data_IF_543579554353
#
_entry.id   IF_543579554353
#
_cell.length_a   1.000
_cell.length_b   1.000
_cell.length_c   1.000
_cell.angle_alpha   90.00
_cell.angle_beta   90.00
_cell.angle_gamma   90.00
#
_symmetry.space_group_name_H-M   'P 1'
#
loop_
_entity.id
_entity.type
_entity.pdbx_description
1 polymer ?
#
# COMPACT_ATOMS: atom_id res chain seq x y z
N UNK A 1 -15.75 -8.42 3.64
CA UNK A 1 -14.58 -7.75 3.07
C UNK A 1 -13.48 -7.31 3.73
N UNK A 2 -12.02 -8.06 3.56
CA UNK A 2 -10.89 -7.77 4.34
C UNK A 2 -10.03 -6.50 3.96
N UNK A 3 -9.14 -6.27 5.02
CA UNK A 3 -8.26 -4.87 4.85
C UNK A 3 -6.74 -5.31 5.51
N UNK A 4 -5.68 -5.38 4.71
CA UNK A 4 -4.37 -5.21 4.73
C UNK A 4 -3.95 -3.61 4.24
N UNK A 5 -3.06 -3.32 5.38
CA UNK A 5 -3.23 -1.54 5.93
C UNK A 5 -1.36 -1.69 5.72
N UNK A 6 -0.86 -1.72 5.05
CA UNK A 6 1.13 -1.63 4.81
C UNK A 6 1.06 -0.16 4.78
N UNK A 7 1.92 0.24 5.87
CA UNK A 7 2.38 1.40 6.68
C UNK A 7 3.86 1.20 6.88
N UNK A 8 4.09 2.36 7.23
CA UNK A 8 6.19 2.63 7.42
C UNK A 8 7.06 3.96 6.48
N UNK A 9 7.79 3.70 6.16
CA UNK A 9 8.38 5.54 5.97
C UNK A 9 8.45 5.29 4.69
N UNK A 10 8.81 6.39 3.50
CA UNK A 10 9.14 6.28 2.33
C UNK A 10 10.43 5.36 1.39
N UNK A 11 9.97 4.48 0.46
CA UNK A 11 10.95 3.90 0.07
C UNK A 11 11.19 2.52 1.09
N UNK A 12 10.36 2.03 2.17
CA UNK A 12 10.42 0.87 2.80
C UNK A 12 10.01 -0.24 2.32
N UNK A 13 9.64 -0.74 0.48
CA UNK A 13 9.14 -1.46 -0.14
C UNK A 13 7.68 -1.56 -0.16
N UNK A 14 6.60 -0.35 0.59
CA UNK A 14 5.37 -1.18 0.89
C UNK A 14 4.18 -1.34 -0.52
N UNK A 15 4.75 -0.96 -1.79
CA UNK A 15 3.72 -0.94 -2.69
C UNK A 15 4.51 -2.23 -3.63
N UNK A 16 5.96 -2.82 -3.43
CA UNK A 16 6.58 -3.36 -3.86
C UNK A 16 5.81 -4.92 -3.66
N UNK A 17 5.84 -5.06 -1.87
CA UNK A 17 5.42 -5.88 -1.04
C UNK A 17 3.77 -6.02 -1.09
N UNK A 18 2.80 -4.80 -1.46
CA UNK A 18 1.74 -5.19 -2.18
C UNK A 18 1.90 -5.72 -3.47
N UNK A 19 2.42 -5.38 -4.27
CA UNK A 19 2.74 -6.18 -6.09
C UNK A 19 2.88 -7.69 -5.64
N UNK A 20 3.53 -8.27 -4.88
CA UNK A 20 3.94 -9.16 -4.24
C UNK A 20 2.57 -10.13 -3.98
N UNK A 21 1.90 -9.49 -2.33
CA UNK A 21 0.52 -10.10 -1.68
C UNK A 21 -0.08 -10.35 -2.65
N UNK A 22 -0.34 -8.99 -3.70
CA UNK A 22 -1.77 -9.75 -4.40
C UNK A 22 -1.16 -10.23 -5.64
N UNK A 23 -0.23 -11.22 -5.99
CA UNK A 23 -0.22 -12.41 -6.64
C UNK A 23 -0.38 -13.45 -6.18
N UNK A 24 -0.32 -13.55 -4.71
CA UNK A 24 -0.46 -14.92 -4.36
C UNK A 24 -1.65 -15.14 -3.06
N UNK A 25 -2.72 -14.25 -3.45
CA UNK A 25 -3.47 -13.84 -2.43
C UNK A 25 -4.94 -13.33 -3.35
N UNK A 26 -6.05 -13.74 -3.08
CA UNK A 26 -7.65 -12.74 -3.98
C UNK A 26 -7.39 -11.24 -3.44
N UNK A 27 -6.91 -10.82 -3.11
CA UNK A 27 -6.74 -9.28 -2.73
C UNK A 27 -6.58 -8.11 -3.89
N UNK A 28 -6.50 -7.15 -3.92
CA UNK A 28 -6.53 -6.29 -4.70
C UNK A 28 -5.35 -4.84 -4.15
N UNK A 29 -4.01 -4.40 -4.86
CA UNK A 29 -3.69 -3.43 -4.45
C UNK A 29 -3.88 -1.58 -4.66
N UNK A 30 -4.66 -1.16 -3.53
CA UNK A 30 -4.57 0.11 -3.97
C UNK A 30 -3.26 0.97 -2.96
N UNK A 31 -2.56 1.41 -4.12
CA UNK A 31 -1.07 2.00 -2.97
C UNK A 31 -1.62 3.35 -3.44
N UNK A 32 -0.59 4.14 -2.09
CA UNK A 32 -1.51 5.60 -2.09
C UNK A 32 -1.15 6.41 -3.28
N UNK A 33 0.04 5.86 -3.95
CA UNK A 33 0.32 7.41 -5.01
C UNK A 33 -0.69 6.89 -6.39
N UNK A 34 -1.81 5.60 -6.48
CA UNK A 34 -2.77 5.58 -7.09
C UNK A 34 -3.60 6.84 -7.15
N UNK A 35 -3.72 7.58 -6.25
CA UNK A 35 -4.85 8.87 -6.15
C UNK A 35 -3.76 9.99 -6.06
N UNK A 36 -2.48 9.86 -5.54
CA UNK A 36 -1.73 11.03 -5.44
C UNK A 36 -1.55 11.61 -6.48
N UNK A 37 -0.74 10.59 -7.54
CA UNK A 37 -0.22 11.31 -9.25
C UNK A 37 -1.45 12.06 -10.00
N UNK A 38 -2.01 11.37 -9.90
CA UNK A 38 -3.46 12.27 -10.80
C UNK A 38 -3.81 13.80 -10.27
N UNK A 39 -3.53 13.89 -9.06
CA UNK A 39 -3.97 14.98 -8.30
C UNK A 39 -3.30 16.29 -8.18
N UNK A 40 -1.94 15.53 -8.40
CA UNK A 40 -0.69 16.33 -8.90
C UNK A 40 -0.33 16.68 -10.32
N UNK A 41 -0.51 16.03 -11.34
CA UNK A 41 -0.65 15.74 -12.25
C UNK A 41 -2.17 17.24 -13.00
N UNK A 42 -3.06 16.74 -12.43
CA UNK A 42 -4.29 17.90 -12.55
C UNK A 42 -3.72 19.41 -12.10
N UNK A 43 -2.90 19.23 -11.10
CA UNK A 43 -3.53 20.35 -10.01
C UNK A 43 -2.16 21.10 -10.42
N UNK A 44 -1.10 20.49 -10.43
CA UNK A 44 -0.11 20.81 -11.03
C UNK A 44 0.79 20.58 -9.26
N UNK A 45 0.22 20.14 -8.50
CA UNK A 45 0.62 20.30 -6.75
C UNK A 45 -0.32 19.22 -5.98
N UNK A 46 0.45 18.53 -5.12
CA UNK A 46 -0.55 17.78 -3.98
C UNK A 46 -1.36 18.92 -3.24
N UNK A 47 -2.57 18.16 -3.45
CA UNK A 47 -3.64 18.45 -2.41
C UNK A 47 -4.43 17.36 -1.80
N UNK A 48 -4.51 17.28 -0.52
CA UNK A 48 -4.44 16.16 0.29
C UNK A 48 -6.14 16.08 0.97
N UNK A 49 -7.01 16.75 0.86
CA UNK A 49 -8.08 16.79 0.64
C UNK A 49 -8.99 16.24 -0.51
N UNK A 50 -8.24 16.37 -1.61
CA UNK A 50 -8.77 16.06 -2.97
C UNK A 50 -8.48 14.28 -2.79
N UNK A 51 -6.95 14.05 -2.73
CA UNK A 51 -6.56 13.00 -2.25
C UNK A 51 -7.76 12.06 -1.68
N UNK A 52 -7.96 12.97 -0.08
CA UNK A 52 -8.43 11.93 0.99
C UNK A 52 -9.98 11.08 0.22
N UNK A 53 -10.71 12.82 -0.47
CA UNK A 53 -12.07 12.13 -0.88
C UNK A 53 -11.39 11.36 -1.98
N UNK A 54 -11.14 11.56 -2.99
CA UNK A 54 -10.87 10.00 -3.79
C UNK A 54 -10.52 8.64 -3.52
N UNK A 55 -9.72 8.50 -2.38
CA UNK A 55 -9.46 7.23 -1.80
C UNK A 55 -11.11 6.78 -1.08
N UNK A 56 -11.70 7.96 -0.54
CA UNK A 56 -13.19 7.41 0.32
C UNK A 56 -13.56 6.75 -1.10
N UNK A 57 -14.04 7.70 -1.51
CA UNK A 57 -14.84 6.93 -3.32
C UNK A 57 -14.63 5.63 -3.51
N UNK A 58 -12.90 5.18 -3.76
CA UNK A 58 -12.74 3.98 -3.77
C UNK A 58 -12.75 2.92 -3.44
N UNK A 59 -12.47 3.67 -1.40
CA UNK A 59 -13.14 2.49 -0.66
C UNK A 59 -14.51 2.13 -0.77
N UNK A 60 -15.43 2.93 -0.83
CA UNK A 60 -16.81 2.81 -0.60
C UNK A 60 -17.39 1.82 -1.97
N UNK A 61 -16.80 2.33 -2.88
CA UNK A 61 -17.11 1.36 -4.67
C UNK A 61 -16.57 -0.21 -4.26
N UNK A 62 -15.28 0.00 -3.79
CA UNK A 62 -14.53 -1.49 -3.67
C UNK A 62 -15.47 -2.29 -2.91
N UNK A 63 -15.99 -2.04 -1.28
CA UNK A 63 -16.38 -2.60 -0.78
C UNK A 63 -17.95 -3.21 -1.35
N UNK A 64 -17.98 -2.67 -2.39
CA UNK A 64 -19.27 -3.62 -3.32
C UNK A 64 -18.87 -4.76 -3.73
N UNK A 65 -17.67 -4.80 -4.29
CA UNK A 65 -17.12 -5.90 -5.17
C UNK A 65 -16.88 -7.49 -3.97
N UNK A 66 -16.64 -7.96 -5.40
CA UNK A 66 -16.94 -9.61 -4.67
C UNK A 66 -15.47 -10.43 -4.34
N UNK A 67 -14.53 -9.49 -4.10
CA UNK A 67 -13.03 -9.50 -3.70
C UNK A 67 -13.01 -9.48 -2.50
N UNK A 68 -11.98 -10.57 -2.05
CA UNK A 68 -11.64 -11.38 -0.63
C UNK A 68 -11.48 -10.34 0.31
N UNK A 69 -10.79 -8.96 -0.17
CA UNK A 69 -10.08 -7.77 0.54
C UNK A 69 -8.96 -7.23 -0.68
N UNK A 70 -8.71 -5.97 0.13
CA UNK A 70 -7.89 -5.07 -0.21
C UNK A 70 -6.78 -4.84 0.47
N UNK A 71 -5.67 -4.43 -0.31
CA UNK A 71 -4.11 -4.23 0.09
C UNK A 71 -4.28 -2.43 0.11
N UNK A 72 -3.94 -1.52 1.01
CA UNK A 72 -4.11 -0.69 0.90
C UNK A 72 -2.12 0.28 1.63
N UNK A 73 -2.03 0.81 0.78
CA UNK A 73 -0.34 1.63 1.72
C UNK A 73 -0.70 2.98 2.24
N UNK A 74 0.16 2.88 3.23
CA UNK A 74 -0.17 4.48 4.30
C UNK A 74 1.13 4.73 4.26
N UNK A 75 1.23 5.82 4.69
CA UNK A 75 2.83 6.61 5.30
C UNK A 75 1.86 7.25 6.64
N UNK A 76 1.96 6.38 7.62
CA UNK A 76 1.06 6.74 8.94
C UNK A 76 2.38 7.65 10.17
N UNK A 77 1.91 9.15 10.03
CA UNK A 77 2.80 9.53 11.25
C UNK A 77 1.98 9.39 13.03
N UNK A 78 2.92 8.74 13.65
CA UNK A 78 2.12 8.34 14.60
C UNK A 78 2.24 8.89 15.90
N UNK A 79 2.78 10.40 15.58
CA UNK A 79 2.58 11.51 16.16
C UNK A 79 1.43 12.80 15.35
N UNK A 80 0.75 12.46 14.80
CA UNK A 80 0.09 12.91 14.37
C UNK A 80 -1.22 12.60 14.67
N UNK A 81 -2.31 12.95 15.53
CA UNK A 81 -3.48 12.46 16.08
C UNK A 81 -4.61 12.24 14.71
N UNK A 82 -4.48 13.43 13.00
CA UNK A 82 -5.31 13.01 12.23
C UNK A 82 -5.07 11.84 11.16
N UNK A 83 -3.61 11.38 11.39
CA UNK A 83 -3.50 10.25 10.90
C UNK A 83 -4.10 8.56 11.76
N UNK A 84 -3.94 8.52 12.94
CA UNK A 84 -4.82 7.86 13.77
C UNK A 84 -6.33 7.98 13.43
N UNK A 85 -7.22 9.17 13.62
CA UNK A 85 -8.34 8.89 12.89
C UNK A 85 -8.65 8.69 11.65
N UNK A 86 -7.78 8.85 11.15
CA UNK A 86 -7.89 8.65 9.16
C UNK A 86 -7.99 7.15 9.69
N UNK A 87 -6.84 6.66 9.44
CA UNK A 87 -6.85 5.07 9.45
C UNK A 87 -8.19 4.29 10.60
N UNK A 88 -8.50 4.85 11.34
CA UNK A 88 -10.05 4.30 12.53
C UNK A 88 -10.55 4.14 11.60
N UNK A 89 -11.06 5.43 10.85
CA UNK A 89 -12.26 5.66 9.68
C UNK A 89 -12.26 4.90 8.88
N UNK A 90 -11.01 4.35 7.88
CA UNK A 90 -10.58 3.16 7.35
C UNK A 90 -11.17 2.25 7.62
N UNK A 91 -10.78 1.83 8.62
CA UNK A 91 -11.12 0.56 9.30
C UNK A 91 -12.10 0.49 9.95
N UNK A 92 -13.16 1.01 10.27
CA UNK A 92 -14.07 1.51 10.46
C UNK A 92 -15.04 0.87 9.43
N UNK A 93 -14.88 1.07 8.42
CA UNK A 93 -15.79 1.25 7.39
C UNK A 93 -15.41 -0.33 6.70
N UNK A 94 -14.46 -1.27 6.85
CA UNK A 94 -14.35 -2.73 6.45
C UNK A 94 -14.67 -3.24 7.51
N UNK A 95 -14.70 -2.81 8.87
CA UNK A 95 -14.86 -4.17 10.08
C UNK A 95 -16.63 -3.91 9.86
N UNK A 96 -17.11 -2.76 9.61
CA UNK A 96 -18.77 -2.59 9.63
C UNK A 96 -19.25 -3.75 8.27
N UNK A 97 -18.35 -4.39 7.26
CA UNK A 97 -18.53 -5.04 6.38
C UNK A 97 -18.77 -6.76 7.09
N UNK A 98 -18.16 -6.59 8.40
CA UNK A 98 -17.72 -8.06 8.62
C UNK A 98 -16.20 -8.52 8.48
N UNK A 99 -15.68 -7.78 7.92
CA UNK A 99 -14.55 -8.32 7.24
C UNK A 99 -13.52 -7.75 9.02
N UNK A 100 -12.01 -8.21 8.34
CA UNK A 100 -10.92 -7.83 9.26
C UNK A 100 -9.83 -7.01 8.77
N UNK A 101 -9.44 -6.41 9.63
CA UNK A 101 -8.18 -5.69 9.34
C UNK A 101 -7.12 -6.09 9.53
N UNK A 102 -5.94 -6.15 9.28
CA UNK A 102 -4.19 -6.26 9.12
C UNK A 102 -3.76 -5.13 9.51
N UNK A 103 -2.80 -4.87 10.12
CA UNK A 103 -1.39 -3.74 10.05
C UNK A 103 -0.62 -4.33 9.70
N UNK A 104 0.71 -4.08 8.99
CA UNK A 104 1.47 -4.31 8.72
C UNK A 104 2.40 -3.50 8.42
N UNK A 105 3.55 -2.98 9.54
CA UNK A 105 4.51 -2.25 9.42
C UNK A 105 6.08 -2.40 8.71
N UNK A 106 6.15 -1.99 8.05
CA UNK A 106 7.51 -2.41 7.48
C UNK A 106 8.57 -1.49 7.78
N UNK A 107 10.08 -1.85 8.34
CA UNK A 107 10.82 -0.96 8.43
C UNK A 107 12.29 -1.41 7.76
N UNK A 108 12.84 -0.75 7.15
CA UNK A 108 14.12 -1.00 6.57
C UNK A 108 15.28 0.40 6.52
N UNK A 109 16.49 -0.45 7.00
CA UNK A 109 17.58 0.30 7.06
C UNK A 109 17.91 1.88 5.84
N UNK A 110 18.32 2.87 5.84
CA UNK A 110 18.59 3.81 5.66
C UNK A 110 19.10 4.05 3.78
N UNK A 111 19.93 3.37 4.42
CA UNK A 111 20.90 2.99 2.87
C UNK A 111 20.03 2.25 2.16
N UNK A 112 19.52 1.17 2.34
CA UNK A 112 18.78 0.25 1.55
C UNK A 112 17.48 0.91 0.72
N UNK A 113 16.96 2.09 1.97
CA UNK A 113 15.47 2.70 1.33
C UNK A 113 16.05 3.82 0.05
N UNK A 114 17.37 4.31 0.59
CA UNK A 114 18.02 5.22 -0.48
C UNK A 114 17.71 4.12 -2.36
N UNK A 115 18.81 3.50 -2.02
CA UNK A 115 18.68 2.27 -3.38
C UNK A 115 17.14 1.55 -3.59
N UNK A 116 16.39 1.87 -2.74
CA UNK A 116 14.66 1.15 -3.10
C UNK A 116 14.34 2.40 -3.89
N UNK A 117 14.64 3.71 -3.60
CA UNK A 117 14.09 4.86 -3.92
C UNK A 117 14.74 5.26 -5.30
N UNK A 118 15.35 4.52 -5.92
CA UNK A 118 15.84 4.47 -6.81
C UNK A 118 14.75 3.57 -7.99
N UNK A 119 14.62 2.78 -7.73
CA UNK A 119 14.49 1.15 -8.82
C UNK A 119 13.28 1.66 -10.18
N UNK A 120 12.91 1.08 -10.54
CA UNK A 120 12.36 1.43 -12.23
C UNK A 120 10.90 1.32 -11.09
N UNK A 121 10.90 -0.10 -10.82
CA UNK A 121 9.06 0.02 -10.73
C UNK A 121 8.55 1.21 -9.95
N UNK A 122 9.61 1.42 -8.82
CA UNK A 122 8.68 2.98 -8.23
C UNK A 122 8.69 4.17 -9.04
N UNK A 123 9.83 4.23 -9.95
CA UNK A 123 9.75 5.29 -10.99
C UNK A 123 8.82 5.15 -12.12
N UNK A 124 8.59 3.96 -12.50
CA UNK A 124 7.49 3.88 -13.35
C UNK A 124 5.92 3.97 -12.65
N UNK A 125 5.88 3.40 -11.11
CA UNK A 125 4.43 3.56 -10.61
C UNK A 125 4.61 5.13 -10.38
N UNK A 126 5.42 5.64 -9.77
CA UNK A 126 5.23 7.29 -9.11
C UNK A 126 6.23 8.36 -9.74
N UNK A 127 4.88 9.07 -10.85
CA UNK A 127 5.68 10.16 -11.34
C UNK A 127 6.22 11.01 -10.56
N UNK A 128 5.86 11.45 -9.71
CA UNK A 128 6.46 12.57 -9.16
C UNK A 128 7.27 11.89 -8.04
N UNK A 129 7.52 11.21 -8.53
CA UNK A 129 9.39 10.59 -7.61
C UNK A 129 10.51 10.32 -8.51
N UNK A 130 10.27 10.49 -9.95
CA UNK A 130 11.58 10.03 -10.82
C UNK A 130 12.50 11.60 -11.03
N UNK A 131 12.19 12.19 -10.15
CA UNK A 131 13.47 13.24 -9.56
C UNK A 131 14.02 12.31 -8.92
N UNK A 132 15.00 11.93 -8.50
CA UNK A 132 15.72 10.80 -7.77
C UNK A 132 16.25 11.96 -6.64
N UNK A 133 16.26 12.93 -6.63
CA UNK A 133 17.14 13.98 -5.67
C UNK A 133 16.11 13.80 -4.56
N UNK A 134 15.64 15.12 -5.66
CA UNK A 134 14.04 15.74 -4.75
C UNK A 134 13.35 14.37 -4.19
N UNK A 135 13.03 13.45 -4.77
CA UNK A 135 12.25 12.55 -4.20
C UNK A 135 13.10 11.96 -2.30
N UNK A 136 14.61 11.92 -2.97
CA UNK A 136 15.43 11.18 -1.59
C UNK A 136 15.57 12.55 -0.60
N UNK A 137 15.67 13.96 -0.54
CA UNK A 137 15.61 15.34 -0.06
C UNK A 137 13.64 14.92 0.70
N UNK A 138 12.96 14.49 0.03
CA UNK A 138 11.63 14.81 0.49
C UNK A 138 10.66 13.55 1.73
N UNK A 139 11.86 12.51 1.31
CA UNK A 139 11.54 11.23 1.99
C UNK A 139 12.32 11.17 3.75
N UNK A 140 13.50 12.39 3.39
CA UNK A 140 14.26 12.14 5.14
C UNK A 140 13.69 13.83 5.76
N UNK A 141 13.43 14.56 4.84
CA UNK A 141 12.84 15.58 5.48
C UNK A 141 11.29 15.31 6.12
N UNK A 142 10.71 14.54 5.56
CA UNK A 142 9.31 13.75 6.33
C UNK A 142 9.63 13.21 7.72
N UNK A 143 11.21 12.68 7.78
CA UNK A 143 11.53 11.89 8.83
C UNK A 143 11.83 13.06 9.69
N UNK A 144 12.22 14.32 9.35
CA UNK A 144 12.26 14.87 10.52
C UNK A 144 11.38 15.71 11.07
N UNK A 145 10.50 16.09 10.29
CA UNK A 145 8.86 16.30 10.90
C UNK A 145 8.09 15.40 11.56
N UNK A 146 8.16 14.28 10.99
CA UNK A 146 6.89 13.04 11.48
C UNK A 146 7.21 11.89 11.94
N UNK A 147 6.83 11.12 13.23
CA UNK A 147 7.46 10.09 13.60
C UNK A 147 6.96 9.28 13.09
N UNK A 148 7.53 8.36 11.64
CA UNK A 148 7.11 7.30 10.39
C UNK A 148 7.15 5.69 11.21
N UNK A 149 7.76 5.61 12.01
CA UNK A 149 8.17 4.07 13.11
C UNK A 149 7.49 4.04 14.64
N UNK A 150 6.57 3.48 14.37
CA UNK A 150 6.02 3.24 15.88
C UNK A 150 7.16 2.62 17.19
N UNK A 151 6.81 3.72 17.83
CA UNK A 151 7.36 3.28 19.24
C UNK A 151 6.79 1.36 19.76
N UNK A 152 7.93 0.76 20.59
CA UNK A 152 7.63 -0.69 20.93
C UNK A 152 5.89 -0.60 21.83
N UNK A 153 5.16 -1.45 21.66
CA UNK A 153 3.77 -1.60 21.87
C UNK A 153 2.58 -0.17 21.76
N UNK A 154 2.94 0.46 21.02
CA UNK A 154 2.25 1.78 20.54
C UNK A 154 1.07 1.04 20.03
N UNK A 155 1.64 0.68 19.27
CA UNK A 155 0.11 -0.09 18.11
C UNK A 155 -0.95 -1.15 18.99
N UNK A 156 -2.22 -0.71 19.56
CA UNK A 156 -3.44 -1.45 19.82
C UNK A 156 -3.34 -2.07 19.21
N UNK A 157 -3.54 -2.57 18.29
CA UNK A 157 -4.20 -3.56 17.34
C UNK A 157 -3.58 -5.22 17.40
N UNK A 158 -4.56 -5.90 17.74
CA UNK A 158 -4.33 -7.50 17.80
C UNK A 158 -3.81 -8.14 16.75
N UNK A 159 -4.20 -7.77 15.89
CA UNK A 159 -3.66 -7.92 14.02
C UNK A 159 -3.24 -7.03 13.60
N UNK A 160 -1.77 -7.26 14.32
CA UNK A 160 -0.29 -5.97 13.68
C UNK A 160 0.85 -7.14 13.75
N UNK A 161 1.84 -6.62 13.12
CA UNK A 161 2.95 -7.04 12.89
C UNK A 161 3.87 -6.23 12.65
N UNK A 162 5.12 -6.25 12.99
CA UNK A 162 6.35 -5.27 12.59
C UNK A 162 7.42 -6.16 11.45
N UNK A 163 7.71 -6.04 10.64
CA UNK A 163 8.73 -6.63 10.21
C UNK A 163 9.68 -5.50 9.41
N UNK A 164 11.26 -6.15 9.77
CA UNK A 164 12.33 -5.32 9.42
C UNK A 164 12.65 -6.07 8.14
N UNK A 165 12.41 -5.62 6.96
CA UNK A 165 12.35 -5.91 5.31
C UNK A 165 14.13 -5.01 4.85
N UNK A 166 14.69 -4.81 5.76
CA UNK A 166 16.31 -4.42 5.47
C UNK A 166 16.55 -5.50 4.33
N UNK A 167 16.42 -6.83 4.63
CA UNK A 167 17.00 -8.61 4.00
C UNK A 167 16.24 -9.08 3.36
N UNK A 168 15.18 -8.73 3.44
CA UNK A 168 14.34 -9.67 2.70
C UNK A 168 13.79 -9.32 1.52
N UNK A 169 13.72 -10.28 0.78
CA UNK A 169 12.44 -9.89 -0.76
C UNK A 169 11.05 -9.57 -0.52
N UNK A 170 10.83 -9.02 -1.55
CA UNK A 170 9.42 -8.19 -1.35
C UNK A 170 7.97 -9.80 -1.35
N UNK A 171 8.75 -10.52 -2.01
CA UNK A 171 7.75 -11.87 -2.38
C UNK A 171 7.98 -12.83 -0.96
N UNK A 172 8.97 -13.02 -0.28
CA UNK A 172 9.13 -13.03 0.99
C UNK A 172 8.17 -12.19 2.03
N UNK A 173 8.57 -11.30 2.24
CA UNK A 173 7.70 -10.52 3.14
C UNK A 173 6.27 -10.75 3.22
N UNK A 174 5.73 -10.60 1.51
CA UNK A 174 4.30 -11.02 1.17
C UNK A 174 3.91 -12.44 1.98
N UNK A 175 4.75 -13.72 1.42
CA UNK A 175 4.68 -14.71 1.79
C UNK A 175 4.26 -15.01 3.62
N UNK A 176 5.50 -13.84 4.12
CA UNK A 176 5.09 -13.94 5.92
C UNK A 176 3.75 -13.56 5.96
N UNK A 177 3.33 -12.10 5.66
CA UNK A 177 2.40 -11.77 5.79
C UNK A 177 1.21 -12.41 5.78
N UNK A 178 0.78 -13.53 4.40
CA UNK A 178 -0.21 -14.49 3.89
C UNK A 178 0.10 -14.86 4.93
N UNK A 179 0.59 -15.86 5.43
CA UNK A 179 0.65 -16.86 6.29
C UNK A 179 0.70 -16.61 7.61
N UNK A 180 1.17 -15.21 8.07
CA UNK A 180 0.80 -14.78 9.71
C UNK A 180 -0.64 -14.55 9.69
N UNK A 181 -1.44 -13.96 8.56
CA UNK A 181 -3.02 -13.69 9.22
C UNK A 181 -4.05 -14.52 8.15
N UNK A 182 -3.23 -15.71 7.35
CA UNK A 182 -4.09 -16.57 6.90
C UNK A 182 -4.55 -16.42 5.81
N UNK A 183 -4.52 -15.49 5.33
CA UNK A 183 -5.12 -14.51 3.87
C UNK A 183 -5.46 -15.34 2.83
N UNK A 184 -6.83 -15.66 2.36
CA UNK A 184 -7.06 -16.43 1.34
C UNK A 184 -5.94 -16.11 -0.20
N UNK A 185 -5.86 -17.09 -0.54
CA UNK A 185 -5.39 -17.90 -1.63
C UNK A 185 -6.14 -17.16 -3.04
N UNK A 186 -4.97 -16.72 -3.97
CA UNK A 186 -5.72 -17.00 -5.45
C UNK A 186 -6.77 -17.91 -5.85
N UNK A 187 -7.98 -18.32 -6.15
CA UNK A 187 -8.67 -19.03 -6.73
C UNK A 187 -8.29 -19.27 -8.37
N UNK A 188 -8.86 -20.29 -8.50
CA UNK A 188 -8.27 -20.99 -10.40
C UNK A 188 -8.99 -19.69 -11.29
N UNK A 189 -10.34 -19.12 -11.42
CA UNK A 189 -11.15 -18.47 -11.52
C UNK A 189 -10.50 -17.07 -11.95
N UNK A 190 -10.23 -16.40 -10.62
CA UNK A 190 -9.21 -15.40 -10.59
C UNK A 190 -8.01 -15.16 -11.18
N UNK A 191 -7.22 -16.80 -10.91
CA UNK A 191 -5.71 -16.59 -12.19
C UNK A 191 -6.11 -16.73 -13.46
N UNK A 192 -7.07 -17.01 -13.86
CA UNK A 192 -7.47 -17.24 -15.08
C UNK A 192 -7.85 -15.75 -15.90
N UNK A 193 -8.71 -15.24 -15.07
CA UNK A 193 -9.12 -13.32 -15.28
C UNK A 193 -7.92 -12.57 -15.19
N UNK A 194 -6.91 -13.13 -14.46
CA UNK A 194 -5.75 -12.02 -14.32
C UNK A 194 -4.57 -12.25 -15.46
N UNK A 195 -4.71 -13.61 -16.21
CA UNK A 195 -3.90 -13.93 -17.11
C UNK A 195 -4.65 -12.87 -18.04
N UNK A 196 -5.80 -13.35 -18.55
CA UNK A 196 -6.21 -12.57 -19.37
C UNK A 196 -6.53 -10.94 -19.59
N UNK A 197 -6.22 -10.58 -18.33
CA UNK A 197 -6.06 -9.38 -17.96
C UNK A 197 -4.53 -8.63 -18.57
N UNK A 198 -3.41 -9.52 -18.44
CA UNK A 198 -2.29 -9.38 -18.74
C UNK A 198 -2.00 -9.44 -20.37
N UNK A 199 -2.88 -10.59 -21.30
CA UNK A 199 -2.84 -10.66 -22.30
C UNK A 199 -3.51 -9.63 -23.11
N UNK A 200 -4.42 -8.80 -22.39
CA UNK A 200 -5.35 -7.47 -23.04
C UNK A 200 -4.45 -6.86 -23.30
N UNK A 201 -3.47 -6.13 -22.28
CA UNK A 201 -2.45 -4.98 -21.87
C UNK A 201 -1.35 -5.40 -22.64
N UNK A 202 -0.64 -6.52 -22.61
CA UNK A 202 0.73 -6.82 -23.63
C UNK A 202 -0.31 -6.64 -25.11
N UNK A 203 -1.51 -6.81 -25.50
CA UNK A 203 -1.64 -6.40 -26.62
C UNK A 203 -1.97 -7.78 -27.89
N UNK A 204 -1.76 -9.08 -26.73
CA UNK A 204 -2.17 -10.56 -27.67
C UNK A 204 -3.74 -10.60 -27.32
N UNK A 205 -4.35 -9.80 -27.06
CA UNK A 205 -6.37 -10.33 -26.99
C UNK A 205 -6.87 -8.85 -26.93
N UNK A 206 -7.93 -8.73 -27.95
CA UNK A 206 -8.27 -7.34 -28.07
C UNK A 206 -9.44 -7.31 -26.65
N UNK A 207 -9.33 -6.23 -26.40
CA UNK A 207 -10.41 -5.39 -25.77
C UNK A 207 -12.16 -5.78 -25.80
N UNK A 208 -12.57 -6.59 -25.45
CA UNK A 208 -13.90 -7.16 -25.50
C UNK A 208 -15.03 -6.42 -24.95
#
# INVERSE_FOLDING_TARGET
MNLVVLIGSGAVGKMTVGQELMKITDYRLFHNHHMIEPVIEIFGKYDGAVVSKLREDIFDAFLKTDYSGLIFTYMWAFDIQSDWDYIKSVTDKFEATGGNVYYVELVADRAVRIERNKTENRLKNKASKRNVVVSEYRMFHEETKYRLVSNNGEIPFEKYMKIDNTNLEPSEVALMIKERFNLQGIGVTELMNRVKLEEVREGQLPIS
#
